data_IF_461023821674
#
_entry.id   IF_461023821674
#
_cell.length_a   1.000
_cell.length_b   1.000
_cell.length_c   1.000
_cell.angle_alpha   90.00
_cell.angle_beta   90.00
_cell.angle_gamma   90.00
#
_symmetry.space_group_name_H-M   'P 1'
#
loop_
_entity.id
_entity.type
_entity.pdbx_description
1 polymer ?
#
# COMPACT_ATOMS: atom_id res chain seq x y z
N UNK A 1 9.91 -9.61 -10.98
CA UNK A 1 9.76 -9.84 -10.98
C UNK A 1 9.33 -8.68 -10.43
N UNK A 2 9.47 -8.79 -11.34
CA UNK A 2 8.81 -8.14 -11.31
C UNK A 2 8.24 -7.75 -10.91
N UNK A 3 8.76 -7.02 -10.82
CA UNK A 3 7.93 -6.23 -10.59
C UNK A 3 7.44 -6.63 -10.76
N UNK A 4 7.24 -6.37 -11.31
CA UNK A 4 6.04 -5.44 -11.56
C UNK A 4 6.11 -4.97 -11.65
N UNK A 5 6.15 -3.79 -11.27
CA UNK A 5 5.89 -3.98 -11.15
C UNK A 5 5.25 -2.79 -11.33
N UNK A 6 5.59 -3.05 -12.00
CA UNK A 6 4.84 -2.77 -12.57
C UNK A 6 4.37 -2.34 -12.99
N UNK A 7 4.69 -2.30 -13.40
CA UNK A 7 4.13 -2.24 -13.79
C UNK A 7 3.78 -2.40 -14.58
N UNK A 8 3.39 -2.38 -14.36
CA UNK A 8 2.84 -1.77 -14.81
C UNK A 8 2.21 -1.54 -16.06
N UNK A 9 2.07 -1.57 -16.06
CA UNK A 9 1.38 -1.52 -16.70
C UNK A 9 1.70 -0.82 -17.39
N UNK A 10 2.02 -1.02 -17.95
CA UNK A 10 1.62 -0.95 -18.47
C UNK A 10 1.51 -0.89 -18.72
N UNK A 11 1.27 -1.17 -19.38
CA UNK A 11 1.38 -1.00 -19.95
C UNK A 11 1.15 -0.76 -20.55
N UNK A 12 1.06 -0.33 -20.77
CA UNK A 12 0.60 -0.28 -21.12
C UNK A 12 0.11 0.34 -21.70
N UNK A 13 0.36 0.36 -21.76
CA UNK A 13 -0.59 0.83 -22.23
C UNK A 13 -0.53 1.64 -22.03
N UNK A 14 -0.61 1.79 -22.19
CA UNK A 14 -0.59 2.23 -22.91
C UNK A 14 -0.96 3.22 -22.84
N UNK A 15 -0.87 3.98 -22.97
CA UNK A 15 -1.10 4.62 -23.01
C UNK A 15 -1.34 5.48 -23.39
N UNK A 16 -1.56 5.67 -23.78
CA UNK A 16 -1.45 6.07 -24.68
C UNK A 16 -1.27 6.94 -24.06
N UNK A 17 -0.58 7.60 -24.04
CA UNK A 17 -0.37 8.66 -23.62
C UNK A 17 -0.10 8.76 -23.37
N UNK A 18 0.53 8.29 -23.35
CA UNK A 18 1.43 8.64 -22.87
C UNK A 18 1.71 8.87 -22.72
N UNK A 19 2.29 8.66 -22.92
CA UNK A 19 3.56 8.73 -22.53
C UNK A 19 3.59 8.41 -23.29
N UNK A 20 4.28 8.70 -23.62
CA UNK A 20 5.30 8.57 -24.43
C UNK A 20 5.42 9.44 -23.95
N UNK A 21 6.29 8.94 -23.89
CA UNK A 21 6.66 9.60 -23.70
C UNK A 21 7.31 9.51 -23.73
N UNK A 22 8.09 9.30 -24.21
CA UNK A 22 8.47 9.41 -24.22
C UNK A 22 8.55 8.94 -24.47
N UNK A 23 8.76 8.68 -24.16
CA UNK A 23 8.61 8.72 -23.58
C UNK A 23 8.26 8.04 -22.81
N UNK A 24 8.69 8.10 -22.98
CA UNK A 24 8.39 7.41 -21.65
C UNK A 24 6.90 7.02 -20.78
N UNK A 25 7.20 6.56 -21.06
CA UNK A 25 6.18 6.84 -20.56
C UNK A 25 6.04 6.49 -19.80
N UNK A 26 6.17 6.36 -19.56
CA UNK A 26 6.00 6.65 -18.57
C UNK A 26 6.41 6.57 -18.18
N UNK A 27 6.10 7.19 -17.61
CA UNK A 27 5.52 7.68 -17.17
C UNK A 27 4.90 7.88 -16.32
N UNK A 28 3.93 7.13 -16.26
CA UNK A 28 3.68 7.14 -15.57
C UNK A 28 3.55 7.03 -14.55
N UNK A 29 4.27 6.43 -14.32
CA UNK A 29 4.11 5.76 -13.23
C UNK A 29 4.45 6.50 -12.45
N UNK A 30 4.77 6.61 -12.78
CA UNK A 30 4.93 7.15 -11.95
C UNK A 30 5.04 7.92 -11.06
N UNK A 31 4.74 9.09 -11.32
CA UNK A 31 5.58 10.15 -10.56
C UNK A 31 4.84 10.35 -9.11
N UNK A 32 3.27 10.01 -9.08
CA UNK A 32 2.52 10.02 -8.34
C UNK A 32 2.67 8.71 -7.35
N UNK A 33 2.46 7.53 -7.73
CA UNK A 33 2.77 6.45 -6.90
C UNK A 33 3.70 5.58 -7.17
N UNK A 34 4.00 5.04 -6.57
CA UNK A 34 5.27 3.72 -6.49
C UNK A 34 5.11 3.06 -5.56
N UNK A 35 4.78 1.56 -5.70
CA UNK A 35 4.37 0.36 -5.00
C UNK A 35 5.49 -0.70 -5.33
N UNK A 36 5.32 -1.11 -4.24
CA UNK A 36 6.93 -2.37 -4.02
C UNK A 36 6.55 -3.04 -3.11
N UNK A 37 6.84 -5.02 -3.40
CA UNK A 37 6.14 -5.11 -2.01
C UNK A 37 7.84 -6.61 -1.79
N UNK A 38 7.71 -6.96 -0.78
CA UNK A 38 8.66 -8.06 -0.53
C UNK A 38 8.40 -8.76 1.08
N UNK A 39 8.27 -10.26 0.92
CA UNK A 39 8.30 -11.22 1.88
C UNK A 39 9.39 -11.10 2.86
N UNK A 40 8.93 -10.97 4.16
CA UNK A 40 9.80 -11.00 5.34
C UNK A 40 9.40 -11.88 7.21
N UNK A 41 9.89 -12.78 6.79
CA UNK A 41 9.96 -13.62 8.04
C UNK A 41 8.11 -13.91 7.56
N UNK A 42 7.20 -14.05 6.52
CA UNK A 42 6.00 -14.54 6.55
C UNK A 42 5.15 -13.58 6.42
N UNK A 43 5.78 -12.62 6.39
CA UNK A 43 4.67 -11.18 5.99
C UNK A 43 5.12 -10.41 5.21
N UNK A 44 4.10 -9.98 4.39
CA UNK A 44 4.39 -9.24 2.80
C UNK A 44 4.26 -7.66 3.74
N UNK A 45 5.82 -7.11 2.96
CA UNK A 45 5.91 -5.52 3.29
C UNK A 45 5.33 -5.30 2.17
N UNK A 46 4.57 -4.20 2.45
CA UNK A 46 3.98 -3.36 0.70
C UNK A 46 4.64 -2.03 1.30
N UNK A 47 5.63 -1.49 0.61
CA UNK A 47 5.92 -0.41 0.20
C UNK A 47 5.23 0.65 -0.75
N UNK A 48 4.86 1.64 -0.28
CA UNK A 48 4.30 2.85 -0.82
C UNK A 48 4.97 4.34 -1.03
N UNK A 49 4.90 4.98 -1.84
CA UNK A 49 5.11 6.13 -2.22
C UNK A 49 5.21 7.32 -3.01
N UNK A 50 4.28 8.10 -2.61
CA UNK A 50 3.83 9.59 -3.22
C UNK A 50 2.31 9.44 -2.56
N UNK A 51 1.57 9.89 -3.76
CA UNK A 51 0.24 10.05 -3.26
C UNK A 51 -0.62 9.40 -3.14
N UNK A 52 -1.70 9.14 -2.39
CA UNK A 52 -2.86 7.74 -2.54
C UNK A 52 -3.90 8.65 -2.27
N UNK A 53 -4.45 8.99 -4.30
CA UNK A 53 -5.39 9.70 -4.26
C UNK A 53 -6.64 8.79 -5.17
N UNK A 54 -7.67 9.59 -5.95
CA UNK A 54 -8.59 9.34 -6.26
C UNK A 54 -8.32 8.40 -7.50
N UNK A 55 -7.25 8.61 -8.37
CA UNK A 55 -6.25 8.40 -9.48
C UNK A 55 -5.54 7.40 -9.22
N UNK A 56 -4.76 7.27 -7.87
CA UNK A 56 -3.57 5.84 -7.53
C UNK A 56 -4.24 5.22 -6.87
N UNK A 57 -5.63 5.17 -5.98
CA UNK A 57 -5.87 4.31 -5.08
C UNK A 57 -6.27 2.97 -5.94
N UNK A 58 -6.65 2.86 -6.67
CA UNK A 58 -7.15 1.92 -7.75
C UNK A 58 -5.72 0.75 -7.70
N UNK A 59 -4.64 1.31 -7.91
CA UNK A 59 -3.40 0.98 -8.04
C UNK A 59 -2.65 -0.35 -6.46
N UNK A 60 -3.04 0.69 -5.38
CA UNK A 60 -3.26 -0.13 -4.63
C UNK A 60 -3.63 -0.54 -3.88
N UNK A 61 -5.03 -0.88 -4.38
CA UNK A 61 -6.51 -1.62 -3.88
C UNK A 61 -6.23 -3.16 -4.86
N UNK A 62 -5.68 -2.63 -6.22
CA UNK A 62 -5.31 -4.06 -6.98
C UNK A 62 -3.90 -4.78 -6.54
N UNK A 63 -3.17 -4.56 -5.96
CA UNK A 63 -2.40 -4.61 -5.26
C UNK A 63 -2.17 -5.88 -3.83
N UNK A 64 -3.03 -5.08 -3.27
CA UNK A 64 -4.02 -5.44 -2.04
C UNK A 64 -4.82 -7.18 -2.04
N UNK A 65 -5.08 -6.64 -3.43
CA UNK A 65 -6.36 -7.76 -3.76
C UNK A 65 -5.59 -8.97 -4.27
N UNK A 66 -4.39 -9.00 -5.36
CA UNK A 66 -3.58 -9.89 -6.00
C UNK A 66 -2.52 -10.23 -5.19
N UNK A 67 -2.19 -9.77 -3.66
CA UNK A 67 -1.34 -10.61 -2.33
C UNK A 67 -2.40 -11.49 -1.32
N UNK A 68 -3.56 -10.95 -1.09
CA UNK A 68 -4.55 -11.54 -0.58
C UNK A 68 -5.11 -12.70 -1.27
N UNK A 69 -5.10 -12.69 -2.74
CA UNK A 69 -5.73 -14.02 -3.47
C UNK A 69 -4.68 -14.76 -3.68
N UNK A 70 -2.97 -14.65 -3.55
CA UNK A 70 -2.35 -15.57 -3.22
C UNK A 70 -1.60 -15.76 -2.21
N UNK A 71 -2.40 -15.71 -1.14
CA UNK A 71 -2.36 -16.56 0.42
C UNK A 71 -1.69 -15.80 1.25
N UNK A 72 -1.47 -14.19 0.72
CA UNK A 72 -0.56 -13.20 2.35
C UNK A 72 -1.72 -12.65 2.62
N UNK A 73 -1.61 -13.28 4.14
CA UNK A 73 -2.93 -12.78 4.66
C UNK A 73 -2.13 -11.74 5.74
N UNK A 74 -0.99 -11.88 6.18
CA UNK A 74 -0.04 -11.14 6.82
C UNK A 74 0.70 -10.01 6.30
N UNK A 75 -0.06 -8.67 5.96
CA UNK A 75 0.46 -7.43 5.33
C UNK A 75 0.81 -6.34 6.59
N UNK A 76 1.83 -5.80 5.86
CA UNK A 76 2.33 -4.10 6.57
C UNK A 76 2.57 -3.67 5.23
N UNK A 77 1.92 -2.06 5.20
CA UNK A 77 1.94 -1.20 4.72
C UNK A 77 2.80 -0.67 4.86
N UNK A 78 3.85 0.07 4.39
CA UNK A 78 4.74 1.12 4.74
C UNK A 78 4.53 2.32 4.22
N UNK A 79 4.27 3.04 4.82
CA UNK A 79 3.76 4.48 3.96
C UNK A 79 4.53 5.93 4.82
N UNK A 80 5.39 5.75 5.07
CA UNK A 80 6.69 6.21 5.78
C UNK A 80 6.96 7.41 4.67
N UNK A 81 6.69 6.90 3.28
CA UNK A 81 7.57 7.70 2.28
C UNK A 81 5.47 8.84 1.80
N UNK A 82 4.68 8.34 2.12
CA UNK A 82 3.18 8.67 1.55
C UNK A 82 3.09 9.82 2.00
N UNK A 83 2.81 11.17 1.23
CA UNK A 83 2.81 12.50 1.42
C UNK A 83 1.71 13.05 0.89
N UNK A 84 0.60 12.30 0.96
CA UNK A 84 -0.62 12.68 0.48
C UNK A 84 -1.51 11.57 0.85
N UNK A 85 -2.73 11.96 1.51
CA UNK A 85 -3.64 10.19 1.43
C UNK A 85 -5.46 10.83 1.51
N UNK A 86 -6.24 10.55 1.05
CA UNK A 86 -7.60 10.90 0.67
C UNK A 86 -8.66 9.98 1.37
N UNK A 87 -9.91 9.86 1.35
CA UNK A 87 -10.73 8.85 1.54
C UNK A 87 -10.71 8.17 0.70
N UNK A 88 -10.63 8.02 -0.37
CA UNK A 88 -10.29 6.85 -1.15
C UNK A 88 -9.28 6.21 -0.81
N UNK A 89 -8.05 6.43 -0.36
CA UNK A 89 -6.90 6.02 -0.11
C UNK A 89 -7.32 4.87 1.30
N UNK A 90 -7.92 5.53 2.31
CA UNK A 90 -8.48 5.55 3.47
C UNK A 90 -9.52 3.95 3.11
N UNK A 91 -10.51 4.25 2.41
CA UNK A 91 -11.43 2.93 1.72
C UNK A 91 -10.49 1.87 1.70
N UNK A 92 -9.32 1.85 0.60
CA UNK A 92 -8.60 1.17 0.35
C UNK A 92 -8.15 0.27 1.31
N UNK A 93 -7.27 1.14 2.47
CA UNK A 93 -6.82 0.53 3.47
C UNK A 93 -7.60 -0.26 4.48
N UNK A 94 -8.91 0.16 4.45
CA UNK A 94 -9.61 -0.34 5.33
C UNK A 94 -10.26 -1.61 4.52
N UNK A 95 -10.63 -1.69 3.64
CA UNK A 95 -10.81 -2.84 2.46
C UNK A 95 -10.00 -4.23 2.89
N UNK A 96 -8.81 -3.84 2.41
CA UNK A 96 -7.27 -4.50 2.60
C UNK A 96 -7.38 -5.11 4.01
N UNK A 97 -7.70 -4.36 5.22
CA UNK A 97 -7.86 -4.78 6.32
C UNK A 97 -8.64 -6.16 6.40
N UNK A 98 -10.19 -5.57 5.95
CA UNK A 98 -11.32 -6.67 5.58
C UNK A 98 -10.77 -7.77 5.12
N UNK A 99 -10.36 -7.82 4.02
CA UNK A 99 -10.08 -9.33 3.01
C UNK A 99 -9.38 -9.86 4.02
N UNK A 100 -7.95 -9.34 4.68
CA UNK A 100 -7.18 -10.42 5.85
C UNK A 100 -8.03 -10.99 6.43
N UNK A 101 -8.60 -9.96 7.21
CA UNK A 101 -9.28 -10.49 8.33
C UNK A 101 -10.38 -11.67 8.09
N UNK A 102 -11.03 -11.38 6.84
CA UNK A 102 -11.51 -12.99 6.50
C UNK A 102 -10.89 -14.21 6.84
N UNK A 103 -9.23 -13.99 6.24
CA UNK A 103 -8.93 -15.23 6.83
C UNK A 103 -7.85 -15.53 8.02
N UNK A 104 -8.50 -14.75 9.10
CA UNK A 104 -7.88 -14.59 10.15
C UNK A 104 -6.45 -13.98 9.97
N UNK A 105 -6.50 -13.22 9.16
CA UNK A 105 -5.08 -12.26 8.81
C UNK A 105 -5.01 -10.91 9.68
N UNK A 106 -3.74 -10.04 9.80
CA UNK A 106 -3.89 -8.58 9.79
C UNK A 106 -3.05 -8.04 8.21
N UNK A 107 -3.39 -6.40 8.88
CA UNK A 107 -3.00 -5.22 8.25
C UNK A 107 -2.33 -4.41 9.27
N UNK A 108 -1.41 -4.23 8.72
CA UNK A 108 -0.80 -2.96 10.06
C UNK A 108 -0.21 -1.79 9.23
N UNK A 109 0.28 -0.74 9.72
CA UNK A 109 0.80 0.31 9.13
C UNK A 109 2.15 0.41 9.86
N UNK A 110 3.18 1.45 8.90
CA UNK A 110 3.99 1.84 9.63
C UNK A 110 3.96 3.56 9.00
N UNK A 111 3.75 4.58 9.69
CA UNK A 111 4.06 5.81 9.84
C UNK A 111 4.06 6.73 10.68
N UNK A 112 5.00 7.79 10.23
CA UNK A 112 5.30 8.87 11.30
C UNK A 112 4.86 10.31 10.78
N UNK A 113 4.67 10.30 9.72
CA UNK A 113 4.52 11.81 9.63
C UNK A 113 2.95 12.14 10.15
N UNK A 114 3.44 13.17 11.23
CA UNK A 114 2.39 13.46 11.91
C UNK A 114 0.98 14.19 11.13
N UNK A 115 1.28 14.79 9.61
CA UNK A 115 0.08 14.68 8.45
C UNK A 115 -0.86 13.95 8.57
N UNK A 116 -0.35 12.88 8.57
CA UNK A 116 -1.05 11.35 7.90
C UNK A 116 -1.48 10.84 9.39
N UNK A 117 -0.70 10.95 10.11
CA UNK A 117 -1.12 10.27 11.21
C UNK A 117 -2.58 10.99 11.74
N UNK A 118 -2.52 12.48 11.81
CA UNK A 118 -3.72 12.85 12.13
C UNK A 118 -5.26 12.61 11.54
N UNK A 119 -4.61 12.28 9.96
CA UNK A 119 -5.99 11.79 9.04
C UNK A 119 -6.57 10.81 10.00
N UNK A 120 -5.60 9.37 10.56
CA UNK A 120 -6.04 8.20 11.79
C UNK A 120 -6.84 8.99 12.80
N UNK A 121 -6.00 9.39 13.08
CA UNK A 121 -7.02 10.20 14.29
C UNK A 121 -8.23 10.67 14.49
N UNK A 122 -8.80 11.67 13.18
CA UNK A 122 -9.63 12.38 13.09
C UNK A 122 -10.52 11.24 12.74
N UNK A 123 -10.57 10.44 12.06
CA UNK A 123 -11.30 9.33 11.42
C UNK A 123 -11.39 8.27 12.78
N UNK A 124 -10.71 8.02 13.72
CA UNK A 124 -10.97 6.97 14.65
C UNK A 124 -10.24 5.61 13.95
N UNK A 125 -9.70 5.45 13.24
CA UNK A 125 -9.39 4.59 12.46
C UNK A 125 -7.98 4.06 12.97
N UNK A 126 -7.46 4.62 13.87
CA UNK A 126 -6.20 4.42 14.92
C UNK A 126 -6.79 3.25 16.00
N UNK A 127 -7.95 3.30 16.25
CA UNK A 127 -8.63 2.05 16.94
C UNK A 127 -8.61 0.88 15.98
N UNK A 128 -8.82 1.00 14.78
CA UNK A 128 -8.59 -0.59 13.72
C UNK A 128 -7.55 -0.83 13.63
N UNK A 129 -6.32 0.31 13.06
CA UNK A 129 -5.43 -0.36 12.35
C UNK A 129 -4.23 -0.15 13.16
N UNK A 130 -3.34 -1.20 13.51
CA UNK A 130 -1.95 -1.06 14.31
C UNK A 130 -0.86 -0.31 13.61
N UNK A 131 -0.49 0.91 14.18
CA UNK A 131 0.09 1.86 13.40
C UNK A 131 1.77 1.57 14.26
N UNK A 132 2.66 1.83 13.95
CA UNK A 132 4.03 1.53 13.78
C UNK A 132 5.60 2.62 13.80
N UNK A 133 6.02 2.95 14.67
CA UNK A 133 7.25 4.34 13.56
C UNK A 133 8.17 3.35 12.95
N UNK A 134 7.79 1.97 12.93
CA UNK A 134 9.28 1.49 11.84
C UNK A 134 8.63 0.28 11.09
N UNK A 135 9.13 -0.42 10.61
CA UNK A 135 8.70 -1.70 9.77
C UNK A 135 9.34 -2.92 10.74
N UNK A 136 10.42 -2.97 11.10
CA UNK A 136 10.83 -3.98 12.19
C UNK A 136 9.92 -3.74 13.55
N UNK A 137 9.43 -2.49 14.08
CA UNK A 137 8.50 -2.77 15.03
C UNK A 137 7.17 -3.56 14.76
N UNK A 138 6.57 -3.30 14.02
CA UNK A 138 5.43 -3.63 12.98
C UNK A 138 5.67 -5.16 13.03
N UNK A 139 7.47 -5.89 12.83
CA UNK A 139 7.21 -6.86 12.19
C UNK A 139 7.23 -7.82 13.64
N UNK A 140 7.76 -7.07 14.40
CA UNK A 140 8.07 -7.43 16.13
C UNK A 140 6.57 -7.89 16.92
N UNK A 141 5.97 -6.81 16.70
CA UNK A 141 4.62 -6.49 16.86
C UNK A 141 3.60 -8.03 16.37
N UNK A 142 3.63 -8.32 14.99
CA UNK A 142 2.68 -9.43 14.41
C UNK A 142 3.16 -10.41 15.01
N UNK A 143 4.63 -10.70 14.83
CA UNK A 143 5.26 -12.12 15.56
C UNK A 143 4.84 -12.36 17.24
N UNK A 144 4.41 -10.96 18.25
CA UNK A 144 4.25 -11.45 19.55
C UNK A 144 3.09 -11.92 19.29
N UNK A 145 1.76 -11.46 18.66
CA UNK A 145 0.61 -11.81 18.61
C UNK A 145 0.28 -12.98 18.44
N UNK A 146 1.43 -13.56 18.04
CA UNK A 146 1.43 -15.46 17.77
C UNK A 146 1.25 -16.31 19.34
#
# INVERSE_FOLDING_TARGET
>A
MRDRSITLGAPDAIYPGGGWDNGRMALEESVDLKLDHHNKDGIEIVGVEGEIDVYTAPRLRELLIDLVNNGHYQLIVNMEKVEFLDSTGLGVLVGGLKRVRAHDGSLDLVCTQERILKIFRITGLTKVFGIHDTVDEAIAHRKSEK
#
